data_IF_070481765608
#
_entry.id   IF_070481765608
#
_cell.length_a   1.000
_cell.length_b   1.000
_cell.length_c   1.000
_cell.angle_alpha   90.00
_cell.angle_beta   90.00
_cell.angle_gamma   90.00
#
_symmetry.space_group_name_H-M   'P 1'
#
loop_
_entity.id
_entity.type
_entity.pdbx_description
1 polymer ?
#
# COMPACT_ATOMS: atom_id res chain seq x y z
N UNK A 1 1.59 -6.13 4.91
CA UNK A 1 2.48 -4.36 4.68
C UNK A 1 3.77 -4.92 4.40
N UNK A 2 4.55 -4.42 3.40
CA UNK A 2 5.54 -4.52 3.31
C UNK A 2 7.01 -3.29 4.07
N UNK A 3 8.40 -3.72 4.65
CA UNK A 3 8.73 -2.36 4.89
C UNK A 3 9.02 -1.20 4.02
N UNK A 4 9.18 -1.77 2.80
CA UNK A 4 9.00 -0.53 1.78
C UNK A 4 8.00 0.01 2.18
N UNK A 5 6.42 -0.38 2.07
CA UNK A 5 5.25 0.29 1.96
C UNK A 5 5.33 1.09 3.66
N UNK A 6 5.94 0.60 4.73
CA UNK A 6 5.71 1.35 5.85
C UNK A 6 6.81 2.64 5.74
N UNK A 7 7.66 2.76 5.03
CA UNK A 7 8.62 3.47 5.00
C UNK A 7 8.22 4.47 4.01
N UNK A 8 7.17 3.96 2.65
CA UNK A 8 6.66 5.09 1.55
C UNK A 8 5.81 6.18 2.53
N UNK A 9 5.05 5.62 2.59
CA UNK A 9 3.77 5.99 4.01
C UNK A 9 4.53 6.81 5.11
N UNK A 10 5.53 6.79 5.91
CA UNK A 10 5.80 7.68 6.21
C UNK A 10 7.13 9.08 5.41
N UNK A 11 7.03 8.89 4.55
CA UNK A 11 7.80 9.98 3.62
C UNK A 11 6.48 10.76 3.24
N UNK A 12 5.47 10.08 2.88
CA UNK A 12 4.40 11.06 2.95
C UNK A 12 3.80 11.57 3.76
N UNK A 13 3.62 10.72 4.99
CA UNK A 13 2.84 12.18 6.05
C UNK A 13 4.11 13.23 6.20
N UNK A 14 5.57 13.15 6.48
CA UNK A 14 6.27 14.16 6.05
C UNK A 14 6.08 14.88 5.52
N UNK A 15 5.58 15.24 4.07
CA UNK A 15 5.65 15.86 2.62
C UNK A 15 4.32 16.38 3.24
N UNK A 16 3.83 15.75 3.61
CA UNK A 16 2.01 16.43 3.85
C UNK A 16 2.11 17.20 5.19
N UNK A 17 2.69 17.35 6.45
CA UNK A 17 3.07 17.82 7.48
C UNK A 17 3.66 19.56 6.76
N UNK A 18 4.39 19.30 5.82
CA UNK A 18 4.94 20.20 5.47
C UNK A 18 4.38 21.22 4.27
N UNK A 19 3.20 20.78 4.27
CA UNK A 19 2.21 21.45 3.46
C UNK A 19 1.32 22.59 3.99
N UNK A 20 1.71 23.80 3.48
CA UNK A 20 0.91 25.21 3.99
C UNK A 20 -0.85 25.31 3.84
N UNK A 21 -0.93 25.18 2.37
CA UNK A 21 -1.90 24.68 1.66
C UNK A 21 -2.97 23.60 1.89
N UNK A 22 -4.17 23.64 2.28
CA UNK A 22 -4.97 22.43 2.59
C UNK A 22 -5.38 21.30 1.10
N UNK A 23 -5.03 22.50 -0.09
CA UNK A 23 -5.08 21.24 -0.97
C UNK A 23 -4.08 20.40 -1.66
N UNK A 24 -2.60 21.03 -1.08
CA UNK A 24 -1.39 20.62 -1.51
C UNK A 24 -1.21 19.11 -0.26
N UNK A 25 -2.02 19.53 1.05
CA UNK A 25 -1.99 18.80 2.20
C UNK A 25 -2.91 17.57 1.65
N UNK A 26 -3.94 17.59 0.89
CA UNK A 26 -5.06 16.48 0.89
C UNK A 26 -4.70 15.74 -0.70
N UNK A 27 -3.58 16.17 -1.43
CA UNK A 27 -3.31 14.85 -2.41
C UNK A 27 -2.49 14.28 -1.97
N UNK A 28 -1.79 14.80 -0.80
CA UNK A 28 -0.35 13.37 -0.21
C UNK A 28 -1.40 12.76 0.66
N UNK A 29 -2.61 13.23 1.44
CA UNK A 29 -3.43 12.47 2.03
C UNK A 29 -4.11 11.11 1.23
N UNK A 30 -4.30 12.00 -0.05
CA UNK A 30 -4.91 11.04 -0.66
C UNK A 30 -4.06 9.72 -1.49
N UNK A 31 -2.55 10.45 -2.58
CA UNK A 31 -1.21 9.21 -1.97
C UNK A 31 -1.05 8.27 -1.60
N UNK A 32 -1.50 8.64 0.21
CA UNK A 32 -1.76 7.86 1.25
C UNK A 32 -2.28 6.78 1.40
N UNK A 33 -3.65 6.95 1.09
CA UNK A 33 -4.57 6.03 0.68
C UNK A 33 -4.77 5.32 -0.63
N UNK A 34 -4.03 5.94 -1.46
CA UNK A 34 -4.07 4.51 -2.69
C UNK A 34 -2.80 3.93 -2.13
N UNK A 35 -1.61 4.20 -1.57
CA UNK A 35 -0.59 3.36 -1.43
C UNK A 35 -1.07 2.28 -0.35
N UNK A 36 -1.65 2.51 0.44
CA UNK A 36 -2.27 1.46 1.40
C UNK A 36 -3.08 0.37 0.54
N UNK A 37 -4.21 0.90 -0.13
CA UNK A 37 -4.82 0.10 -1.33
C UNK A 37 -4.12 -0.43 -2.04
N UNK A 38 -2.81 0.44 -2.43
CA UNK A 38 -2.30 -1.23 -3.51
C UNK A 38 -1.49 -2.06 -2.60
N UNK A 39 -0.92 -1.92 -1.11
CA UNK A 39 -0.58 -3.01 -0.57
C UNK A 39 -1.70 -4.14 0.01
N UNK A 40 -3.21 -3.74 0.00
CA UNK A 40 -3.90 -4.58 0.20
C UNK A 40 -4.24 -5.40 -0.77
N UNK A 41 -3.83 -4.99 -2.10
CA UNK A 41 -4.47 -5.96 -3.40
C UNK A 41 -3.30 -6.71 -3.78
N UNK A 42 -2.02 -6.02 -3.15
CA UNK A 42 -0.83 -7.10 -3.32
C UNK A 42 -0.44 -8.67 -2.34
N UNK A 43 -1.16 -7.83 -1.22
CA UNK A 43 -1.28 -9.07 -0.34
C UNK A 43 -2.34 -10.21 -0.27
N UNK A 44 -3.17 -9.70 -0.98
CA UNK A 44 -4.26 -10.53 -1.66
C UNK A 44 -4.04 -11.46 -2.84
N UNK A 45 -3.26 -10.29 -3.73
CA UNK A 45 -2.71 -11.29 -4.95
C UNK A 45 -1.68 -12.89 -4.79
N UNK A 46 -0.77 -12.45 -3.70
CA UNK A 46 0.22 -13.27 -3.05
C UNK A 46 -0.73 -14.22 -2.77
N UNK A 47 -2.17 -14.35 -1.89
CA UNK A 47 -2.47 -15.01 -1.30
C UNK A 47 -2.98 -15.89 -2.55
N UNK A 48 -3.53 -15.52 -3.42
CA UNK A 48 -4.51 -16.14 -4.04
C UNK A 48 -3.56 -17.13 -5.48
N UNK A 49 -2.36 -16.58 -5.56
CA UNK A 49 -1.07 -17.31 -6.28
C UNK A 49 -0.85 -18.56 -5.24
N UNK A 50 -0.98 -18.33 -4.27
CA UNK A 50 -0.33 -19.19 -3.36
C UNK A 50 -1.67 -20.59 -3.41
N UNK A 51 -2.56 -20.13 -3.10
CA UNK A 51 -4.21 -20.56 -2.86
C UNK A 51 -4.06 -21.84 -4.37
N UNK A 52 -3.75 -21.20 -5.62
CA UNK A 52 -3.59 -21.74 -6.44
C UNK A 52 -2.67 -22.86 -7.09
N UNK A 53 -1.21 -22.50 -6.12
CA UNK A 53 -0.43 -23.48 -6.13
C UNK A 53 -0.56 -24.90 -4.90
N UNK A 54 -0.99 -24.64 -4.34
CA UNK A 54 -1.60 -25.42 -3.56
C UNK A 54 -2.86 -26.30 -3.75
N UNK A 55 -2.79 -27.21 -4.83
CA UNK A 55 -3.33 -28.40 -5.05
C UNK A 55 -3.02 -29.35 -4.76
N UNK A 56 -3.53 -30.04 -3.37
CA UNK A 56 -3.30 -31.32 -2.95
C UNK A 56 -4.06 -32.54 -3.91
N UNK A 57 -4.28 -32.38 -5.11
CA UNK A 57 -4.92 -33.06 -6.01
C UNK A 57 -4.07 -33.23 -6.97
N UNK A 58 -2.89 -33.30 -7.55
CA UNK A 58 -1.84 -32.96 -8.24
C UNK A 58 -0.47 -33.35 -8.22
N UNK A 59 -0.39 -34.28 -6.94
CA UNK A 59 0.44 -35.10 -6.55
C UNK A 59 0.40 -36.45 -6.53
#
# INVERSE_FOLDING_TARGET
MTEQSQWLQLQIDKLAEQQAKFTDRAFWLALKEMVREQDRRNDQLSGEVDGRTWRPDKW
#
